data_IF_390150002178
#
_entry.id   IF_390150002178
#
_cell.length_a   1.000
_cell.length_b   1.000
_cell.length_c   1.000
_cell.angle_alpha   90.00
_cell.angle_beta   90.00
_cell.angle_gamma   90.00
#
_symmetry.space_group_name_H-M   'P 1'
#
loop_
_entity.id
_entity.type
_entity.pdbx_description
1 polymer ?
#
# COMPACT_ATOMS: atom_id res chain seq x y z
N UNK A 1 14.26 3.12 52.87
CA UNK A 1 13.04 2.80 51.39
C UNK A 1 13.13 4.07 50.76
N UNK A 2 13.63 5.42 50.58
CA UNK A 2 13.16 6.60 49.78
C UNK A 2 14.58 6.77 49.12
N UNK A 3 15.59 6.19 49.66
CA UNK A 3 16.48 6.00 48.64
C UNK A 3 16.63 5.30 47.49
N UNK A 4 15.88 4.16 47.61
CA UNK A 4 15.51 3.22 46.50
C UNK A 4 14.64 4.01 45.27
N UNK A 5 13.75 4.59 45.69
CA UNK A 5 12.45 5.09 45.39
C UNK A 5 13.16 6.66 44.07
N UNK A 6 14.31 7.30 44.62
CA UNK A 6 15.19 8.14 43.75
C UNK A 6 15.71 7.14 42.62
N UNK A 7 16.44 5.90 43.23
CA UNK A 7 17.13 5.51 42.10
C UNK A 7 16.36 5.08 40.63
N UNK A 8 15.16 4.09 41.25
CA UNK A 8 13.80 3.80 40.21
C UNK A 8 13.82 5.07 39.47
N UNK A 9 13.39 5.88 40.27
CA UNK A 9 12.84 7.06 39.27
C UNK A 9 13.98 8.28 38.49
N UNK A 10 15.66 7.57 38.90
CA UNK A 10 16.39 8.30 38.00
C UNK A 10 16.40 7.49 36.79
N UNK A 11 15.81 6.03 36.77
CA UNK A 11 16.32 4.99 35.67
C UNK A 11 15.59 5.27 34.58
N UNK A 12 14.36 6.23 35.22
CA UNK A 12 12.86 6.53 34.25
C UNK A 12 13.23 7.69 33.47
N UNK A 13 14.58 8.19 33.54
CA UNK A 13 14.93 9.46 33.00
C UNK A 13 15.58 8.96 31.83
N UNK A 14 15.96 8.02 31.37
CA UNK A 14 16.20 7.28 30.19
C UNK A 14 15.56 6.52 28.72
N UNK A 15 14.11 7.27 28.77
CA UNK A 15 13.41 7.07 27.66
C UNK A 15 13.76 7.72 26.59
N UNK A 16 14.56 7.05 25.92
CA UNK A 16 14.78 7.14 24.02
C UNK A 16 13.41 7.35 23.84
N UNK A 17 12.51 8.47 23.56
CA UNK A 17 11.96 8.74 22.74
C UNK A 17 12.16 8.77 20.90
N UNK A 18 11.98 7.44 20.64
CA UNK A 18 12.47 6.31 19.09
C UNK A 18 11.26 8.12 18.50
N UNK A 19 11.39 8.93 17.69
CA UNK A 19 10.82 10.00 17.10
C UNK A 19 11.00 9.44 15.42
N UNK A 20 9.95 8.49 15.24
CA UNK A 20 9.81 8.11 13.72
C UNK A 20 9.94 8.93 12.83
N UNK A 21 10.44 9.83 12.18
CA UNK A 21 10.31 11.10 11.00
C UNK A 21 9.80 10.01 9.94
N UNK A 22 8.85 10.54 9.49
CA UNK A 22 9.01 10.42 7.80
C UNK A 22 10.05 10.82 6.91
N UNK A 23 11.14 9.87 6.25
CA UNK A 23 11.89 9.68 5.20
C UNK A 23 11.48 10.41 3.88
N UNK A 24 11.17 11.37 3.52
CA UNK A 24 10.82 11.82 2.59
C UNK A 24 12.17 11.61 1.38
N UNK A 25 12.60 10.80 1.02
CA UNK A 25 13.36 9.95 0.41
C UNK A 25 12.93 10.34 -0.97
N UNK A 26 13.01 11.62 -1.49
CA UNK A 26 13.22 12.00 -2.92
C UNK A 26 14.49 11.92 -4.04
N UNK A 27 14.39 9.97 -3.97
CA UNK A 27 15.25 9.43 -5.23
C UNK A 27 14.03 9.36 -6.14
N UNK A 28 14.80 10.00 -7.37
CA UNK A 28 13.63 9.94 -8.70
C UNK A 28 13.91 8.23 -8.92
N UNK A 29 12.51 7.63 -8.97
CA UNK A 29 12.06 6.59 -9.20
C UNK A 29 11.87 6.30 -10.68
N UNK A 30 12.78 5.48 -11.18
CA UNK A 30 11.93 5.29 -12.64
C UNK A 30 11.43 3.53 -12.51
N UNK A 31 10.13 3.14 -12.22
CA UNK A 31 9.18 2.08 -12.33
C UNK A 31 8.63 1.95 -13.58
N UNK A 32 8.73 0.71 -14.00
CA UNK A 32 8.01 -0.03 -15.01
C UNK A 32 7.94 -1.48 -14.60
N UNK A 33 6.35 -1.76 -14.19
CA UNK A 33 6.11 -3.33 -13.76
C UNK A 33 5.14 -3.58 -15.05
N UNK A 34 4.97 -4.82 -15.15
CA UNK A 34 3.67 -5.71 -15.56
C UNK A 34 3.49 -6.90 -14.17
N UNK A 35 2.64 -6.73 -13.96
CA UNK A 35 1.86 -7.41 -12.65
C UNK A 35 0.73 -8.52 -13.23
N UNK A 36 0.69 -9.55 -12.73
CA UNK A 36 -0.05 -10.91 -12.63
C UNK A 36 -1.12 -10.69 -11.67
N UNK A 37 -2.58 -10.76 -11.26
CA UNK A 37 -2.89 -11.50 -9.92
C UNK A 37 -2.79 -12.72 -9.78
N UNK A 38 -2.56 -12.93 -8.29
CA UNK A 38 -2.22 -14.31 -7.99
C UNK A 38 -3.41 -14.51 -6.97
N UNK A 39 -3.86 -13.89 -6.16
CA UNK A 39 -5.23 -13.97 -4.95
C UNK A 39 -5.47 -12.55 -4.72
N UNK A 40 -7.07 -12.83 -4.10
CA UNK A 40 -8.10 -12.11 -3.93
C UNK A 40 -8.62 -12.27 -2.85
N UNK A 41 -8.37 -11.63 -1.67
CA UNK A 41 -9.35 -11.13 -0.46
C UNK A 41 -10.67 -10.62 -0.64
N UNK A 42 -11.49 -11.13 -0.19
CA UNK A 42 -12.67 -9.93 0.31
C UNK A 42 -13.36 -10.81 1.31
N UNK A 43 -13.89 -9.10 2.15
CA UNK A 43 -14.69 -8.94 3.31
C UNK A 43 -15.12 -8.54 3.41
N UNK A 44 -16.77 -8.85 3.02
CA UNK A 44 -18.06 -8.19 3.27
C UNK A 44 -18.79 -9.45 4.29
N UNK A 45 -20.37 -8.91 3.65
CA UNK A 45 -21.12 -9.63 4.92
C UNK A 45 -21.75 -10.98 4.38
N UNK A 46 -21.29 -11.20 3.06
CA UNK A 46 -21.61 -12.68 2.13
C UNK A 46 -20.26 -13.36 2.32
N UNK A 47 -19.02 -12.67 2.25
CA UNK A 47 -17.32 -13.31 2.74
C UNK A 47 -16.71 -12.39 3.54
N UNK A 48 -16.86 -13.08 5.10
CA UNK A 48 -16.22 -12.56 5.88
C UNK A 48 -14.85 -12.11 5.62
N UNK A 49 -14.06 -13.44 5.66
CA UNK A 49 -12.85 -12.88 5.02
C UNK A 49 -12.24 -14.27 3.96
N UNK A 50 -13.03 -14.20 2.51
CA UNK A 50 -12.65 -15.68 1.90
C UNK A 50 -11.14 -15.41 0.95
N UNK A 51 -10.54 -16.08 0.96
CA UNK A 51 -9.47 -16.07 -0.22
C UNK A 51 -10.42 -16.88 -1.54
N UNK A 52 -9.55 -16.46 -2.59
CA UNK A 52 -9.65 -16.79 -4.28
C UNK A 52 -8.62 -16.60 -4.58
N UNK A 53 -7.92 -17.34 -5.26
CA UNK A 53 -7.11 -17.55 -6.66
C UNK A 53 -7.61 -17.04 -7.64
N UNK A 54 -6.27 -16.85 -8.44
CA UNK A 54 -6.48 -15.68 -9.45
C UNK A 54 -7.51 -17.12 -10.89
N UNK A 55 -7.28 -17.68 -10.66
CA UNK A 55 -7.65 -19.06 -11.53
C UNK A 55 -9.59 -19.60 -11.12
N UNK A 56 -9.41 -18.95 -9.76
CA UNK A 56 -11.07 -19.21 -9.15
C UNK A 56 -12.23 -17.91 -9.77
N UNK A 57 -11.79 -16.92 -10.33
CA UNK A 57 -11.98 -15.57 -10.54
C UNK A 57 -12.68 -15.48 -11.44
N UNK A 58 -13.69 -15.27 -12.20
CA UNK A 58 -14.78 -15.04 -13.25
C UNK A 58 -14.34 -13.91 -14.08
N UNK A 59 -13.49 -13.15 -13.32
CA UNK A 59 -13.37 -11.84 -13.67
C UNK A 59 -12.35 -12.01 -15.42
N UNK A 60 -12.56 -11.67 -16.35
CA UNK A 60 -12.38 -11.68 -17.64
C UNK A 60 -11.41 -10.34 -18.07
N UNK A 61 -11.39 -9.54 -16.89
CA UNK A 61 -10.35 -8.53 -16.67
C UNK A 61 -9.21 -8.52 -15.39
N UNK A 62 -8.50 -9.74 -15.93
CA UNK A 62 -7.64 -10.36 -14.88
C UNK A 62 -6.41 -8.94 -14.94
N UNK A 63 -6.54 -7.72 -14.92
CA UNK A 63 -5.63 -6.72 -15.72
C UNK A 63 -4.39 -6.98 -15.13
N UNK A 64 -3.69 -6.98 -16.41
CA UNK A 64 -2.52 -6.80 -16.49
C UNK A 64 -2.09 -5.31 -15.75
N UNK A 65 -1.65 -5.18 -14.68
CA UNK A 65 -1.33 -4.00 -13.92
C UNK A 65 -0.31 -3.35 -14.05
N UNK A 66 -0.08 -2.49 -14.85
CA UNK A 66 1.05 -1.28 -15.22
C UNK A 66 1.36 -0.06 -14.72
N UNK A 67 2.68 -0.05 -14.13
CA UNK A 67 3.13 0.88 -12.73
C UNK A 67 4.22 1.72 -13.83
N UNK A 68 3.89 2.15 -13.89
CA UNK A 68 4.60 3.66 -14.43
C UNK A 68 4.94 4.79 -13.21
N UNK A 69 6.51 5.28 -12.60
CA UNK A 69 7.09 6.27 -11.84
C UNK A 69 7.93 6.85 -12.60
N UNK A 70 8.16 7.77 -12.90
CA UNK A 70 9.06 8.92 -12.88
C UNK A 70 9.83 9.97 -12.18
N UNK A 71 8.94 10.10 -10.87
CA UNK A 71 9.29 11.20 -10.02
C UNK A 71 8.57 10.77 -9.22
N UNK A 72 9.10 10.80 -7.80
CA UNK A 72 7.97 10.75 -6.40
C UNK A 72 6.49 11.24 -6.36
N UNK A 73 6.22 12.83 -7.33
CA UNK A 73 5.21 13.54 -7.55
C UNK A 73 4.28 12.56 -8.97
N UNK A 74 5.18 11.97 -9.19
CA UNK A 74 4.29 11.32 -10.65
C UNK A 74 4.21 9.62 -10.82
N UNK A 75 3.05 9.19 -10.03
CA UNK A 75 2.47 7.64 -10.03
C UNK A 75 1.98 7.23 -11.27
N UNK A 76 1.92 6.97 -12.61
CA UNK A 76 1.03 6.68 -13.12
C UNK A 76 0.80 4.74 -13.45
N UNK A 77 -0.36 4.29 -12.53
CA UNK A 77 -0.75 3.16 -12.52
C UNK A 77 -2.21 2.95 -13.09
N UNK A 78 -1.55 2.18 -13.90
CA UNK A 78 -3.07 1.33 -15.56
C UNK A 78 -3.54 0.03 -14.92
N UNK A 79 -4.82 -0.53 -14.98
CA UNK A 79 -5.23 -1.47 -14.61
C UNK A 79 -5.61 -1.80 -13.06
N UNK A 80 -5.67 -0.28 -12.39
CA UNK A 80 -6.45 0.11 -11.19
C UNK A 80 -7.52 0.56 -11.34
N UNK A 81 -8.05 1.04 -10.16
CA UNK A 81 -9.36 2.04 -10.40
C UNK A 81 -9.16 3.55 -10.86
N UNK A 82 -10.06 3.77 -11.66
CA UNK A 82 -9.40 5.18 -11.89
C UNK A 82 -9.65 6.32 -10.99
N UNK A 83 -9.75 6.17 -9.28
CA UNK A 83 -9.53 6.82 -8.13
C UNK A 83 -7.90 6.87 -8.24
N UNK A 84 -7.04 5.81 -7.99
CA UNK A 84 -6.02 5.93 -8.16
C UNK A 84 -5.11 7.16 -9.14
N UNK A 85 -6.13 6.72 -10.34
CA UNK A 85 -5.36 8.12 -11.43
C UNK A 85 -4.95 9.30 -11.01
N UNK A 86 -6.06 9.85 -10.08
CA UNK A 86 -6.17 11.07 -9.96
C UNK A 86 -4.77 11.30 -8.90
N UNK A 87 -3.82 12.05 -9.56
CA UNK A 87 -2.88 12.48 -9.22
C UNK A 87 -2.68 13.33 -7.56
N UNK A 88 -4.46 14.45 -8.01
CA UNK A 88 -4.12 15.20 -6.80
C UNK A 88 -5.08 15.29 -5.55
N UNK A 89 -5.26 13.56 -5.43
CA UNK A 89 -6.08 12.85 -4.08
C UNK A 89 -4.91 11.55 -3.99
N UNK A 90 -3.71 11.65 -4.58
CA UNK A 90 -3.09 10.09 -4.12
C UNK A 90 -1.42 11.13 -3.36
N UNK A 91 -1.59 10.31 -1.96
CA UNK A 91 -0.45 10.37 -1.12
C UNK A 91 0.48 9.31 -1.83
N UNK A 92 1.43 9.29 -2.67
CA UNK A 92 2.76 9.25 -2.53
C UNK A 92 4.12 8.84 -1.37
N UNK A 93 4.72 7.77 -0.52
CA UNK A 93 5.39 7.72 0.33
C UNK A 93 6.38 6.63 -0.33
N UNK A 94 7.68 6.94 -0.33
CA UNK A 94 8.84 5.87 -0.38
C UNK A 94 9.18 5.62 0.73
N UNK A 95 9.23 4.20 1.30
CA UNK A 95 9.28 3.88 3.00
C UNK A 95 10.75 3.59 3.16
N UNK A 96 11.29 2.92 1.65
CA UNK A 96 12.84 2.61 1.68
C UNK A 96 13.19 2.51 -0.04
N UNK A 97 14.55 2.12 -0.25
CA UNK A 97 14.91 2.27 -1.33
C UNK A 97 14.33 1.51 -1.98
N UNK A 98 13.58 0.15 -1.76
CA UNK A 98 12.66 -0.70 -2.38
C UNK A 98 11.39 -0.83 -2.45
N UNK A 99 10.69 -0.03 -1.28
CA UNK A 99 9.23 -0.30 -1.09
C UNK A 99 8.91 1.37 -1.64
N UNK A 100 7.56 1.11 -2.48
CA UNK A 100 7.08 2.47 -2.21
C UNK A 100 5.59 2.11 -1.91
N UNK A 101 4.77 3.01 -1.46
CA UNK A 101 3.20 2.73 -0.39
C UNK A 101 2.80 4.16 -1.59
N UNK A 102 1.50 3.94 -2.11
CA UNK A 102 0.26 4.66 -2.29
C UNK A 102 -0.75 4.69 -1.72
N UNK A 103 -1.54 5.46 -1.42
CA UNK A 103 -2.95 5.95 -1.19
C UNK A 103 -3.59 7.03 -1.14
N UNK A 104 -4.61 6.76 -1.45
CA UNK A 104 -5.77 7.29 -1.92
C UNK A 104 -7.00 7.84 -0.78
N UNK A 105 -7.50 8.58 -0.67
CA UNK A 105 -9.21 8.78 0.45
C UNK A 105 -9.92 9.76 -0.42
N UNK A 106 -11.41 8.99 -0.34
CA UNK A 106 -12.30 9.96 -0.95
C UNK A 106 -12.27 11.23 0.46
N UNK A 107 -13.01 12.50 -0.21
CA UNK A 107 -13.07 13.39 0.41
C UNK A 107 -14.18 13.19 1.83
N UNK A 108 -14.87 12.19 1.45
CA UNK A 108 -15.98 11.50 2.52
C UNK A 108 -15.41 10.76 3.59
N UNK A 109 -14.32 10.56 3.20
CA UNK A 109 -13.18 9.12 4.39
C UNK A 109 -14.50 8.10 4.28
N UNK A 110 -14.70 7.56 3.37
CA UNK A 110 -15.80 6.68 3.48
C UNK A 110 -15.38 5.45 2.35
N UNK A 111 -14.51 5.81 1.60
CA UNK A 111 -13.89 5.10 0.54
C UNK A 111 -12.50 5.40 0.29
N UNK A 112 -11.52 4.39 0.44
CA UNK A 112 -10.32 4.75 0.04
C UNK A 112 -9.23 3.23 -0.73
N UNK A 113 -8.60 3.88 -1.09
CA UNK A 113 -7.30 2.76 -2.16
C UNK A 113 -6.01 2.69 -2.01
N UNK A 114 -5.82 1.85 -1.61
CA UNK A 114 -3.76 1.90 -1.27
C UNK A 114 -3.23 0.71 -2.19
N UNK A 115 -1.85 0.84 -2.73
CA UNK A 115 -1.06 0.05 -2.83
C UNK A 115 0.52 -0.07 -1.89
N UNK A 116 0.82 -1.37 -2.07
CA UNK A 116 2.38 -1.48 -1.26
C UNK A 116 3.14 -2.00 -2.27
N UNK A 117 4.21 -1.56 -3.62
CA UNK A 117 4.94 -2.72 -4.30
C UNK A 117 6.50 -2.89 -3.29
N UNK A 118 6.86 -3.89 -3.56
CA UNK A 118 8.17 -4.52 -2.98
C UNK A 118 9.18 -4.37 -4.64
N UNK A 119 9.90 -3.31 -5.22
CA UNK A 119 10.65 -3.08 -6.04
C UNK A 119 11.65 -4.31 -6.28
N UNK A 120 12.04 -4.88 -5.42
CA UNK A 120 13.07 -5.68 -5.70
C UNK A 120 12.36 -7.32 -5.83
N UNK A 121 11.31 -7.89 -5.15
CA UNK A 121 10.83 -8.89 -5.11
C UNK A 121 9.53 -8.51 -5.64
N UNK A 122 9.32 -7.30 -6.41
CA UNK A 122 7.60 -7.54 -7.63
C UNK A 122 6.68 -7.60 -6.87
N UNK A 123 6.40 -7.70 -5.33
CA UNK A 123 5.20 -8.20 -4.63
C UNK A 123 4.05 -6.94 -4.66
N UNK A 124 2.77 -6.82 -5.25
CA UNK A 124 2.64 -6.09 -4.73
C UNK A 124 1.40 -6.13 -3.99
N UNK A 125 0.98 -5.45 -3.51
CA UNK A 125 -0.75 -5.92 -2.29
C UNK A 125 -1.66 -4.53 -2.50
N UNK A 126 -2.89 -4.79 -3.44
CA UNK A 126 -3.77 -3.29 -3.51
C UNK A 126 -4.90 -3.84 -2.65
N UNK A 127 -5.19 -2.79 -2.07
CA UNK A 127 -6.49 -2.73 -1.47
C UNK A 127 -7.89 -1.89 -1.71
N UNK A 128 -8.35 -2.20 -1.78
CA UNK A 128 -9.89 -1.05 -1.61
C UNK A 128 -10.69 -1.81 -0.21
N UNK A 129 -10.73 -0.35 0.32
CA UNK A 129 -11.37 -0.37 1.79
C UNK A 129 -12.83 0.47 1.81
N UNK A 130 -13.75 -0.04 1.49
CA UNK A 130 -15.22 0.70 1.34
C UNK A 130 -15.96 0.47 2.76
N UNK A 131 -16.79 1.66 3.78
CA UNK A 131 -17.36 1.78 4.64
C UNK A 131 -16.06 2.47 5.34
N UNK A 132 -15.26 3.24 5.06
CA UNK A 132 -14.16 3.30 6.09
C UNK A 132 -14.29 3.61 7.53
N UNK A 133 -15.42 3.93 8.02
CA UNK A 133 -15.80 5.02 8.96
C UNK A 133 -16.74 3.94 10.07
N UNK A 134 -16.87 3.05 9.41
CA UNK A 134 -18.27 1.59 9.72
C UNK A 134 -17.90 0.72 10.75
N UNK A 135 -18.03 0.31 11.63
CA UNK A 135 -17.68 -1.14 11.94
C UNK A 135 -17.82 -2.55 10.72
N UNK A 136 -19.01 -2.43 10.30
CA UNK A 136 -18.68 -3.23 9.13
C UNK A 136 -17.91 -2.78 7.64
N UNK A 137 -16.89 -2.53 8.40
CA UNK A 137 -15.53 -1.74 6.33
C UNK A 137 -15.34 -3.26 5.61
N UNK A 138 -15.95 -2.66 4.76
CA UNK A 138 -15.61 -3.91 3.35
C UNK A 138 -14.01 -3.95 2.94
N UNK A 139 -13.40 -4.98 2.86
CA UNK A 139 -12.70 -4.97 1.85
C UNK A 139 -12.32 -5.77 1.21
N UNK A 140 -11.24 -5.63 -0.18
CA UNK A 140 -11.21 -6.51 -1.13
C UNK A 140 -9.68 -6.04 -1.23
N UNK A 141 -8.69 -6.79 -0.78
CA UNK A 141 -6.98 -7.16 -1.06
C UNK A 141 -6.45 -8.38 -2.24
N UNK A 142 -6.01 -7.57 -2.74
CA UNK A 142 -5.90 -8.17 -4.17
C UNK A 142 -4.17 -8.37 -4.05
N UNK A 143 -3.88 -9.43 -4.12
CA UNK A 143 -2.21 -9.93 -4.28
C UNK A 143 -1.63 -10.21 -6.01
N UNK A 144 -0.62 -9.37 -6.14
CA UNK A 144 -0.54 -9.13 -7.34
C UNK A 144 1.19 -9.71 -7.35
N UNK A 145 1.81 -10.13 -8.61
CA UNK A 145 3.65 -10.42 -8.52
C UNK A 145 4.18 -9.70 -9.98
N UNK A 146 4.36 -8.71 -9.60
CA UNK A 146 5.10 -7.72 -10.54
C UNK A 146 6.39 -8.36 -11.28
N UNK A 147 6.98 -8.10 -12.58
CA UNK A 147 8.15 -8.27 -12.93
C UNK A 147 8.16 -6.99 -13.97
N UNK A 148 9.91 -6.59 -13.60
CA UNK A 148 10.45 -5.40 -14.48
C UNK A 148 9.94 -5.06 -15.89
N UNK A 149 9.42 -4.47 -16.49
CA UNK A 149 9.25 -3.80 -17.71
C UNK A 149 10.52 -4.04 -18.56
N UNK A 150 10.65 -5.58 -19.57
CA UNK A 150 12.04 -5.42 -20.10
C UNK A 150 11.76 -4.18 -21.31
N UNK A 151 12.49 -3.34 -21.23
CA UNK A 151 12.99 -1.85 -22.25
C UNK A 151 13.29 -3.28 -23.64
N UNK A 152 12.18 -3.31 -24.42
CA UNK A 152 12.90 -3.42 -25.78
C UNK A 152 13.31 -2.34 -26.49
N UNK A 153 14.79 -2.51 -26.55
CA UNK A 153 16.07 -2.13 -27.23
C UNK A 153 15.66 -1.91 -28.59
#
# INVERSE_FOLDING_TARGET
>A
MIKCFFYISLSLLFFNFSLANDIDIQEDINLSFVCDLEKKILKNSEYNYQTFLAKDLDDKDLDKLDIEAKKPETLLINGLSLFLSDIAKLNVKIVDKDVVLFKAIDQEKNYSESGIINRKSGELVHEITKNVQKANSEKDISFYLCKKREKNV
#
